data_IF_275704136584
#
_entry.id   IF_275704136584
#
_cell.length_a   1.000
_cell.length_b   1.000
_cell.length_c   1.000
_cell.angle_alpha   90.00
_cell.angle_beta   90.00
_cell.angle_gamma   90.00
#
_symmetry.space_group_name_H-M   'P 1'
#
loop_
_entity.id
_entity.type
_entity.pdbx_description
1 polymer ?
#
# COMPACT_ATOMS: atom_id res chain seq x y z
N UNK A 1 -1.00 6.71 -2.77
CA UNK A 1 -1.38 8.01 -2.63
C UNK A 1 -2.36 7.62 -4.19
N UNK A 2 -1.98 6.44 -5.41
CA UNK A 2 -2.65 6.65 -6.24
C UNK A 2 -4.47 6.24 -5.93
N UNK A 3 -4.40 5.30 -4.80
CA UNK A 3 -5.79 4.97 -4.58
C UNK A 3 -6.85 5.80 -4.09
N UNK A 4 -6.36 6.81 -3.41
CA UNK A 4 -7.51 7.93 -2.58
C UNK A 4 -8.58 8.17 -3.29
N UNK A 5 -7.61 9.35 -4.38
CA UNK A 5 -8.16 10.57 -5.21
C UNK A 5 -7.75 10.12 -6.50
N UNK A 6 -6.81 9.57 -7.03
CA UNK A 6 -6.42 9.48 -8.50
C UNK A 6 -7.58 7.74 -9.13
N UNK A 7 -7.53 6.57 -8.23
CA UNK A 7 -8.16 5.68 -8.88
C UNK A 7 -9.78 6.38 -8.92
N UNK A 8 -10.48 6.43 -7.64
CA UNK A 8 -12.30 6.77 -7.74
C UNK A 8 -12.15 8.01 -8.68
N UNK A 9 -11.37 8.90 -9.24
CA UNK A 9 -11.97 9.79 -10.50
C UNK A 9 -11.49 9.37 -11.56
N UNK A 10 -10.22 8.53 -11.73
CA UNK A 10 -10.48 7.52 -13.19
C UNK A 10 -11.12 6.27 -13.65
N UNK A 11 -11.74 5.94 -12.37
CA UNK A 11 -13.29 5.13 -12.63
C UNK A 11 -14.48 5.67 -13.12
N UNK A 12 -14.55 6.66 -12.53
CA UNK A 12 -15.77 7.61 -13.12
C UNK A 12 -15.47 8.15 -14.41
N UNK A 13 -14.63 8.97 -15.02
CA UNK A 13 -14.14 9.55 -15.90
C UNK A 13 -13.79 8.87 -16.93
N UNK A 14 -12.95 7.95 -17.27
CA UNK A 14 -12.60 6.94 -17.83
C UNK A 14 -12.84 5.63 -17.96
N UNK A 15 -13.67 4.83 -16.78
CA UNK A 15 -14.30 4.00 -17.43
C UNK A 15 -16.22 4.34 -17.52
N UNK A 16 -16.50 5.19 -16.88
CA UNK A 16 -17.95 6.31 -16.84
C UNK A 16 -18.92 5.60 -15.77
N UNK A 17 -18.02 5.27 -14.43
CA UNK A 17 -18.65 4.42 -13.88
C UNK A 17 -19.75 5.73 -12.99
N UNK A 18 -20.84 5.09 -12.69
CA UNK A 18 -21.49 6.06 -11.86
C UNK A 18 -20.91 6.29 -10.29
N UNK A 19 -21.59 6.93 -9.75
CA UNK A 19 -20.59 6.77 -8.02
C UNK A 19 -21.07 5.94 -7.36
N UNK A 20 -22.33 5.02 -7.51
CA UNK A 20 -22.75 3.98 -6.74
C UNK A 20 -21.74 3.04 -7.19
N UNK A 21 -21.41 2.83 -8.65
CA UNK A 21 -20.48 1.42 -8.75
C UNK A 21 -19.02 2.34 -8.26
N UNK A 22 -18.60 3.54 -8.45
CA UNK A 22 -17.01 3.71 -7.77
C UNK A 22 -17.39 3.46 -6.02
N UNK A 23 -18.37 4.19 -5.65
CA UNK A 23 -18.39 4.06 -4.32
C UNK A 23 -18.62 2.26 -3.55
N UNK A 24 -19.57 1.37 -4.06
CA UNK A 24 -19.92 0.27 -3.97
C UNK A 24 -18.56 -0.65 -4.27
N UNK A 25 -17.90 -0.55 -5.44
CA UNK A 25 -16.62 -1.61 -5.54
C UNK A 25 -15.68 -0.99 -3.89
N UNK A 26 -15.08 0.20 -4.26
CA UNK A 26 -14.35 0.49 -3.02
C UNK A 26 -14.80 -0.08 -1.41
N UNK A 27 -16.20 0.64 -1.34
CA UNK A 27 -16.43 -0.50 -0.10
C UNK A 27 -16.20 -2.32 -0.31
N UNK A 28 -16.88 -3.05 -1.44
CA UNK A 28 -16.46 -4.34 -1.54
C UNK A 28 -14.62 -4.49 -1.40
N UNK A 29 -14.31 -4.01 -1.91
CA UNK A 29 -12.32 -4.20 -1.73
C UNK A 29 -11.87 -3.42 -0.54
N UNK A 30 -12.27 -2.27 -0.05
CA UNK A 30 -12.01 -2.38 1.33
C UNK A 30 -12.42 -3.64 2.45
N UNK A 31 -13.79 -3.79 2.63
CA UNK A 31 -14.12 -4.97 3.18
C UNK A 31 -13.46 -6.27 3.17
N UNK A 32 -13.44 -6.61 1.41
CA UNK A 32 -12.53 -7.91 1.51
C UNK A 32 -10.65 -7.55 1.90
N UNK A 33 -9.98 -6.44 1.92
CA UNK A 33 -9.20 -6.37 2.16
C UNK A 33 -8.64 -6.70 3.42
N UNK A 34 -9.87 -5.80 4.43
CA UNK A 34 -9.87 -6.50 6.03
C UNK A 34 -10.16 -7.62 5.93
N UNK A 35 -10.85 -8.43 5.26
CA UNK A 35 -10.83 -9.85 5.66
C UNK A 35 -9.71 -10.50 5.25
N UNK A 36 -8.96 -10.21 4.54
CA UNK A 36 -7.43 -10.74 3.66
C UNK A 36 -6.50 -10.32 5.14
N UNK A 37 -6.67 -9.11 5.58
CA UNK A 37 -5.78 -8.76 6.68
C UNK A 37 -5.68 -9.51 7.91
N UNK A 38 -7.26 -9.89 8.20
CA UNK A 38 -7.70 -10.55 9.48
C UNK A 38 -6.83 -12.21 9.38
N UNK A 39 -6.95 -12.62 7.91
CA UNK A 39 -6.28 -13.87 7.87
C UNK A 39 -4.73 -13.97 7.35
N UNK A 40 -3.72 -13.17 7.08
CA UNK A 40 -2.81 -12.71 7.02
C UNK A 40 -2.17 -13.19 7.58
N UNK A 41 -2.40 -12.75 9.32
CA UNK A 41 -1.56 -14.10 10.47
C UNK A 41 -1.46 -15.39 10.28
N UNK A 42 -2.37 -15.97 9.99
CA UNK A 42 -2.12 -17.30 9.62
C UNK A 42 -1.19 -17.81 8.32
N UNK A 43 -1.53 -17.04 7.23
CA UNK A 43 -0.77 -16.88 5.77
C UNK A 43 1.24 -17.12 6.39
N UNK A 44 1.05 -16.14 7.21
CA UNK A 44 2.57 -15.45 7.48
C UNK A 44 3.45 -16.17 8.43
N UNK A 45 2.80 -17.56 8.78
CA UNK A 45 3.31 -18.57 9.80
C UNK A 45 3.12 -18.22 10.96
N UNK A 46 2.37 -16.76 11.78
CA UNK A 46 2.40 -16.02 13.05
C UNK A 46 1.84 -17.38 14.01
N UNK A 47 0.23 -17.90 13.87
CA UNK A 47 -0.12 -18.51 14.35
C UNK A 47 1.00 -20.09 14.84
N UNK A 48 1.89 -20.37 13.91
CA UNK A 48 2.79 -21.64 14.16
C UNK A 48 3.95 -21.13 15.04
N UNK A 49 4.11 -20.09 15.52
CA UNK A 49 5.80 -19.40 16.17
C UNK A 49 6.30 -19.26 15.58
N UNK A 50 6.25 -18.95 14.47
CA UNK A 50 7.30 -18.10 13.83
C UNK A 50 7.40 -17.07 13.79
N UNK A 51 8.24 -16.40 14.45
CA UNK A 51 8.34 -14.53 14.71
C UNK A 51 8.76 -14.01 13.45
N UNK A 52 7.89 -13.07 12.36
CA UNK A 52 8.07 -12.21 11.02
C UNK A 52 9.61 -11.96 11.24
N UNK A 53 10.42 -11.99 10.53
CA UNK A 53 11.84 -11.57 10.44
C UNK A 53 11.49 -10.06 9.68
N UNK A 54 12.48 -9.04 9.79
CA UNK A 54 12.65 -7.71 9.19
C UNK A 54 13.00 -8.32 7.65
N UNK A 55 13.46 -9.68 7.13
CA UNK A 55 13.40 -9.86 6.10
C UNK A 55 12.03 -10.54 5.81
N UNK A 56 11.23 -10.92 6.15
CA UNK A 56 10.06 -11.79 5.51
C UNK A 56 9.56 -10.09 5.14
N UNK A 57 9.74 -9.03 6.12
CA UNK A 57 8.78 -8.09 6.15
C UNK A 57 9.68 -7.08 4.48
N UNK A 58 10.84 -7.25 4.64
CA UNK A 58 10.89 -6.53 3.48
C UNK A 58 11.02 -6.94 2.09
N UNK A 59 10.53 -8.65 2.19
CA UNK A 59 10.54 -8.77 0.59
C UNK A 59 8.70 -8.74 0.23
N UNK A 60 8.05 -9.01 0.93
CA UNK A 60 6.51 -8.39 1.05
C UNK A 60 6.18 -7.23 0.97
N UNK A 61 7.18 -6.29 1.20
CA UNK A 61 7.16 -5.03 0.66
C UNK A 61 7.60 -4.19 -0.36
N UNK A 62 8.84 -5.11 -0.46
CA UNK A 62 9.10 -5.07 -1.78
C UNK A 62 8.47 -5.54 -2.86
N UNK A 63 8.11 -6.86 -3.10
CA UNK A 63 6.35 -7.07 -3.52
C UNK A 63 5.29 -5.80 -4.26
N UNK A 64 5.22 -5.48 -2.96
CA UNK A 64 3.69 -4.82 -2.81
C UNK A 64 4.76 -3.19 -3.62
N UNK A 65 5.75 -3.20 -3.70
CA UNK A 65 6.40 -1.75 -4.12
C UNK A 65 7.00 -1.77 -5.73
N UNK A 66 6.80 -2.67 -6.27
CA UNK A 66 7.03 -3.33 -7.63
C UNK A 66 5.50 -2.98 -8.17
N UNK A 67 4.59 -3.42 -7.59
CA UNK A 67 3.51 -3.67 -7.94
C UNK A 67 2.41 -1.97 -9.09
N UNK A 68 2.55 -0.80 -8.57
CA UNK A 68 2.20 0.46 -8.91
C UNK A 68 3.06 0.59 -10.11
N UNK A 69 4.20 0.27 -10.38
CA UNK A 69 5.07 0.36 -11.58
C UNK A 69 4.55 -0.67 -12.46
N UNK A 70 4.21 -1.90 -12.33
CA UNK A 70 3.61 -3.00 -13.04
C UNK A 70 2.28 -2.41 -13.73
N UNK A 71 1.85 -1.78 -13.00
CA UNK A 71 0.27 -1.51 -13.18
C UNK A 71 0.51 0.02 -14.46
N UNK A 72 1.16 0.54 -14.19
CA UNK A 72 1.89 1.36 -14.78
C UNK A 72 1.93 0.98 -16.20
N UNK A 73 2.76 -0.03 -16.13
CA UNK A 73 3.23 -0.93 -17.66
C UNK A 73 2.35 -0.93 -18.30
N UNK A 74 1.45 -1.55 -17.97
CA UNK A 74 -0.03 -2.43 -17.99
C UNK A 74 -0.45 -1.71 -18.61
N UNK A 75 -0.59 -0.19 -18.15
CA UNK A 75 -1.52 0.50 -18.73
C UNK A 75 -1.14 1.14 -19.94
N UNK A 76 -0.07 1.02 -20.10
CA UNK A 76 0.69 1.69 -21.11
C UNK A 76 0.85 0.76 -22.51
N UNK A 77 0.76 -0.56 -22.46
CA UNK A 77 0.50 -1.30 -23.53
C UNK A 77 -0.92 -1.30 -23.92
N UNK A 78 -1.43 -2.35 -24.73
CA UNK A 78 -2.75 -2.80 -25.78
C UNK A 78 -3.30 -3.55 -24.77
N UNK A 79 -3.12 -3.89 -23.19
CA UNK A 79 -3.91 -4.32 -23.03
C UNK A 79 -5.16 -3.78 -22.43
N UNK A 80 -6.40 -4.66 -22.10
CA UNK A 80 -7.38 -3.82 -21.38
C UNK A 80 -7.01 -3.07 -20.58
N UNK A 81 -7.20 -1.46 -20.05
CA UNK A 81 -6.90 -0.89 -19.25
C UNK A 81 -7.79 -1.27 -17.28
N UNK A 82 -9.37 -2.15 -17.78
CA UNK A 82 -9.86 -2.20 -16.91
C UNK A 82 -9.30 -3.70 -16.46
N UNK A 83 -8.99 -4.53 -17.46
CA UNK A 83 -8.26 -5.82 -16.74
C UNK A 83 -6.94 -5.51 -15.65
N UNK A 84 -5.96 -4.63 -16.12
CA UNK A 84 -4.56 -4.33 -15.64
C UNK A 84 -5.13 -3.59 -14.28
N UNK A 85 -5.98 -2.40 -14.36
CA UNK A 85 -6.26 -2.02 -13.30
C UNK A 85 -6.92 -2.56 -12.05
N UNK A 86 -8.03 -3.03 -12.44
CA UNK A 86 -8.70 -3.70 -11.41
C UNK A 86 -8.27 -5.06 -11.25
N UNK A 87 -7.36 -6.13 -11.77
CA UNK A 87 -6.90 -7.43 -11.61
C UNK A 87 -5.12 -6.85 -10.96
N UNK A 88 -4.82 -5.80 -11.22
CA UNK A 88 -3.52 -5.31 -10.51
C UNK A 88 -4.09 -4.57 -8.75
N UNK A 89 -5.03 -3.79 -9.03
CA UNK A 89 -5.95 -3.00 -7.52
C UNK A 89 -6.16 -4.56 -6.66
N UNK A 90 -6.44 -5.78 -7.21
CA UNK A 90 -7.06 -6.66 -6.38
C UNK A 90 -5.67 -7.43 -5.65
N UNK A 91 -4.92 -7.68 -6.56
CA UNK A 91 -3.34 -8.18 -6.29
C UNK A 91 -2.71 -7.20 -5.40
N UNK A 92 -3.17 -5.67 -5.75
CA UNK A 92 -2.45 -4.71 -4.81
C UNK A 92 -2.84 -4.93 -3.24
N UNK A 93 -4.84 -5.16 -3.39
CA UNK A 93 -4.96 -5.48 -1.81
C UNK A 93 -4.82 -6.47 -1.21
N UNK A 94 -4.19 -7.39 -1.69
CA UNK A 94 -3.85 -8.75 -1.14
C UNK A 94 -2.84 -8.66 -0.34
N UNK A 95 -1.80 -8.54 -1.28
CA UNK A 95 -0.14 -7.62 -0.52
C UNK A 95 0.10 -6.91 0.55
N UNK A 96 -1.13 -5.99 0.14
CA UNK A 96 -1.41 -4.80 1.22
C UNK A 96 -1.43 -5.23 2.79
N UNK A 97 -2.67 -5.56 2.20
CA UNK A 97 -3.00 -6.90 3.25
C UNK A 97 -2.42 -7.48 4.53
N UNK A 98 -1.37 -8.70 3.64
CA UNK A 98 -0.07 -8.87 4.54
C UNK A 98 0.49 -7.83 5.26
N UNK A 99 1.26 -7.10 4.38
CA UNK A 99 2.08 -5.83 4.75
C UNK A 99 2.13 -5.10 5.64
N UNK A 100 0.30 -4.60 5.85
CA UNK A 100 -0.05 -4.00 6.36
C UNK A 100 -0.20 -4.99 8.11
N UNK A 101 -0.17 -5.89 8.29
CA UNK A 101 -0.41 -7.29 9.18
C UNK A 101 0.86 -7.04 9.62
N UNK A 102 2.07 -7.14 9.10
CA UNK A 102 3.18 -7.71 9.57
C UNK A 102 3.92 -6.25 10.57
N UNK A 103 3.53 -4.76 9.59
CA UNK A 103 3.92 -3.96 10.13
C UNK A 103 3.39 -3.32 11.33
N UNK A 104 2.66 -3.30 11.59
CA UNK A 104 1.59 -3.60 13.04
C UNK A 104 2.04 -4.17 14.20
N UNK A 105 2.47 -5.06 13.91
CA UNK A 105 3.06 -6.08 15.09
C UNK A 105 4.57 -5.56 14.74
N UNK A 106 5.37 -5.40 14.11
CA UNK A 106 7.18 -4.93 14.63
C UNK A 106 6.75 -4.10 15.14
N UNK A 107 6.07 -2.84 15.09
CA UNK A 107 5.73 -1.86 16.13
C UNK A 107 5.65 -2.55 17.66
N UNK A 108 4.96 -3.17 17.45
CA UNK A 108 4.55 -3.08 18.69
C UNK A 108 5.29 -4.11 19.63
N UNK A 109 6.45 -5.15 18.86
CA UNK A 109 7.13 -5.92 19.22
C UNK A 109 8.62 -5.24 19.65
N UNK A 110 8.66 -4.01 18.26
CA UNK A 110 9.86 -2.97 18.94
C UNK A 110 9.95 -2.22 20.00
N UNK A 111 8.81 -1.50 20.48
CA UNK A 111 8.38 -0.78 21.44
C UNK A 111 9.39 -1.29 22.75
N UNK A 112 9.69 -0.33 23.15
CA UNK A 112 10.96 -0.64 24.66
C UNK A 112 9.83 -0.23 25.55
N UNK A 113 9.69 -0.83 26.98
CA UNK A 113 8.58 -0.70 27.89
C UNK A 113 8.39 0.29 28.55
N UNK A 114 9.69 1.31 28.40
CA UNK A 114 10.12 2.60 28.62
C UNK A 114 10.13 3.20 27.35
N UNK A 115 8.74 3.98 27.28
CA UNK A 115 8.63 4.84 26.02
C UNK A 115 7.77 4.64 24.90
N UNK A 116 7.02 3.77 25.27
CA UNK A 116 5.97 2.76 24.31
C UNK A 116 5.27 3.90 23.52
N UNK A 117 4.10 4.94 24.30
CA UNK A 117 3.44 6.34 24.18
C UNK A 117 4.24 6.87 23.09
N UNK A 118 5.10 7.39 23.62
CA UNK A 118 6.50 8.42 22.38
C UNK A 118 6.53 7.67 21.23
N UNK A 119 6.90 6.26 21.20
CA UNK A 119 7.00 5.67 19.69
C UNK A 119 6.33 5.48 18.83
N UNK A 120 4.83 5.21 19.42
CA UNK A 120 3.95 4.68 19.31
C UNK A 120 2.88 6.45 18.60
N UNK A 121 3.52 7.42 19.11
CA UNK A 121 3.16 8.28 18.96
C UNK A 121 3.07 8.56 17.45
N UNK A 122 4.82 8.91 17.38
CA UNK A 122 5.65 9.31 16.45
C UNK A 122 4.82 8.51 15.26
N UNK A 123 4.99 6.76 14.99
CA UNK A 123 4.71 6.25 14.01
C UNK A 123 3.52 6.43 13.48
N UNK A 124 2.42 7.02 14.65
CA UNK A 124 1.03 7.19 14.10
C UNK A 124 0.94 8.89 13.63
N UNK A 125 1.49 9.60 13.88
CA UNK A 125 2.37 11.33 13.48
C UNK A 125 2.34 10.91 12.01
N UNK A 126 3.95 10.19 11.59
CA UNK A 126 4.68 9.97 10.23
C UNK A 126 2.93 9.45 9.68
N UNK A 127 2.56 8.26 9.56
CA UNK A 127 1.83 7.36 9.07
C UNK A 127 0.45 8.62 8.59
N UNK A 128 0.01 9.83 9.34
CA UNK A 128 -0.96 10.76 9.27
C UNK A 128 -0.14 11.41 8.14
N UNK A 129 0.62 12.51 8.63
CA UNK A 129 1.16 12.96 7.45
C UNK A 129 2.03 12.56 6.46
N UNK A 130 1.99 10.84 6.13
CA UNK A 130 1.99 10.20 4.61
C UNK A 130 0.90 10.31 4.14
N UNK A 131 -0.25 9.88 4.88
CA UNK A 131 -1.64 9.82 4.38
C UNK A 131 -2.28 11.43 3.70
N UNK A 132 -1.47 12.54 4.22
CA UNK A 132 -1.84 13.57 3.98
C UNK A 132 -1.15 14.16 3.13
N UNK A 133 -0.01 13.99 2.81
CA UNK A 133 0.88 14.15 1.62
C UNK A 133 0.46 13.28 0.47
N UNK A 134 0.33 12.39 0.54
CA UNK A 134 -0.18 11.22 -0.40
C UNK A 134 -1.72 11.57 -0.93
N UNK A 135 -2.61 12.10 -0.28
CA UNK A 135 -3.83 12.82 -0.51
C UNK A 135 -3.96 13.63 -1.38
N UNK A 136 -2.68 15.09 -1.44
CA UNK A 136 -2.61 15.90 -1.67
C UNK A 136 -2.03 15.93 -3.09
N UNK A 137 -1.05 15.35 -3.13
CA UNK A 137 -0.32 14.95 -4.13
C UNK A 137 -0.80 13.90 -5.19
N UNK A 138 -2.17 13.13 -4.84
CA UNK A 138 -2.94 12.50 -5.69
C UNK A 138 -3.40 12.85 -6.10
N UNK A 139 -4.59 14.21 -5.70
CA UNK A 139 -5.40 14.69 -6.77
C UNK A 139 -5.00 15.97 -7.44
N UNK A 140 -3.32 16.75 -7.08
CA UNK A 140 -2.63 17.53 -7.76
C UNK A 140 -1.83 16.34 -9.35
N UNK A 141 -1.18 15.38 -8.91
CA UNK A 141 -0.53 15.15 -10.24
C UNK A 141 -1.79 14.26 -11.04
N UNK A 142 -2.55 14.09 -10.32
CA UNK A 142 -3.79 12.95 -11.40
C UNK A 142 -4.53 14.17 -12.12
N UNK A 143 -4.89 15.38 -11.64
CA UNK A 143 -5.45 16.54 -12.69
C UNK A 143 -4.18 16.97 -13.57
N UNK A 144 -3.02 16.53 -13.37
CA UNK A 144 -1.75 17.62 -14.55
C UNK A 144 -1.72 16.49 -15.33
N UNK A 145 -1.55 15.43 -14.66
CA UNK A 145 -0.83 14.56 -15.50
C UNK A 145 -1.33 12.74 -15.27
N UNK A 146 -2.37 13.21 -14.81
CA UNK A 146 -3.42 11.45 -14.86
C UNK A 146 -2.92 10.19 -14.42
N UNK A 147 -3.68 9.34 -14.10
CA UNK A 147 -3.46 8.32 -12.89
C UNK A 147 -1.86 7.03 -13.67
N UNK A 148 -1.52 7.56 -14.51
CA UNK A 148 -0.56 6.13 -14.57
C UNK A 148 1.09 7.39 -13.98
N UNK A 149 0.97 8.50 -14.34
CA UNK A 149 1.94 9.68 -13.27
C UNK A 149 1.79 9.46 -11.85
N UNK A 150 0.62 9.16 -11.41
CA UNK A 150 0.28 8.63 -10.05
C UNK A 150 0.84 7.51 -9.46
N UNK A 151 0.83 6.55 -10.38
CA UNK A 151 1.60 5.27 -10.37
C UNK A 151 3.14 4.96 -10.08
N UNK A 152 3.27 5.77 -10.96
CA UNK A 152 5.27 6.09 -11.28
C UNK A 152 5.46 6.90 -10.14
N UNK A 153 5.20 8.12 -9.50
CA UNK A 153 5.21 8.73 -8.28
C UNK A 153 5.41 7.77 -7.34
N UNK A 154 3.90 7.12 -6.80
CA UNK A 154 3.52 6.13 -6.20
C UNK A 154 5.24 5.19 -6.03
N UNK A 155 5.84 4.49 -7.19
CA UNK A 155 6.21 3.75 -7.40
C UNK A 155 7.79 4.47 -6.53
N UNK A 156 7.99 5.57 -7.03
CA UNK A 156 9.66 6.67 -6.64
C UNK A 156 9.44 6.58 -5.52
N UNK A 157 8.23 6.88 -4.67
CA UNK A 157 8.34 6.64 -3.58
C UNK A 157 8.35 5.59 -2.36
N UNK A 158 8.06 4.38 -2.84
CA UNK A 158 8.36 3.55 -1.93
C UNK A 158 9.75 3.12 -2.88
N UNK A 159 10.57 2.90 -3.44
CA UNK A 159 12.15 3.11 -4.40
C UNK A 159 13.23 3.98 -3.15
N UNK A 160 12.70 5.29 -3.14
CA UNK A 160 13.02 6.42 -2.06
C UNK A 160 12.84 5.83 -0.65
N UNK A 161 11.88 5.17 0.17
CA UNK A 161 11.81 4.98 1.19
C UNK A 161 12.22 3.31 1.78
N UNK A 162 13.02 2.37 0.43
CA UNK A 162 13.36 1.12 0.91
C UNK A 162 15.03 1.79 0.36
N UNK A 163 15.46 2.13 -0.61
CA UNK A 163 16.68 3.13 -0.43
C UNK A 163 17.19 3.84 1.28
N UNK A 164 16.47 4.53 1.92
CA UNK A 164 16.75 5.21 3.20
C UNK A 164 16.22 4.35 3.92
N UNK A 165 15.31 3.09 3.63
CA UNK A 165 15.99 1.75 4.73
C UNK A 165 17.33 1.07 4.66
N UNK A 166 17.81 1.09 3.47
CA UNK A 166 18.92 0.28 3.68
C UNK A 166 20.00 1.41 4.32
N UNK A 167 19.77 2.51 4.53
CA UNK A 167 20.59 2.99 6.04
C UNK A 167 20.46 2.98 7.45
N UNK A 168 19.22 2.11 7.58
CA UNK A 168 19.16 2.10 8.86
C UNK A 168 19.76 0.69 9.54
N UNK A 169 20.58 1.31 11.25
CA UNK A 169 21.25 0.21 11.63
C UNK A 169 20.43 -1.12 11.67
N UNK A 170 21.40 -2.32 11.22
CA UNK A 170 20.68 -3.71 11.35
C UNK A 170 21.12 -4.32 12.63
N UNK A 171 20.15 -4.44 13.04
CA UNK A 171 20.15 -4.98 14.71
C UNK A 171 20.48 -6.84 14.53
N UNK A 172 21.53 -7.22 14.40
CA UNK A 172 21.62 -8.94 14.75
C UNK A 172 21.41 -9.40 15.44
N UNK A 173 20.24 -10.25 14.81
CA UNK A 173 19.66 -11.56 15.32
C UNK A 173 20.54 -12.44 16.35
#
# INVERSE_FOLDING_TARGET
>A
MWFVIALPVYLSTAFGWSFWQVGGFLACWIIGYGIVQSLAPAITGKRRGHVPDGRAAFVWAAMLAGLPAVIAMGLASELSPALVLLGGLLLFGALFAVNSSLHSYLIVSYAKEDGVSLDVGFYYMSNALGRLLGTLLSGWVFQAYGLQACLWVSASFVVVAALISLGLPRHAS
#
